data_IF_803253207326
#
_entry.id   IF_803253207326
#
_cell.length_a   1.000
_cell.length_b   1.000
_cell.length_c   1.000
_cell.angle_alpha   90.00
_cell.angle_beta   90.00
_cell.angle_gamma   90.00
#
_symmetry.space_group_name_H-M   'P 1'
#
loop_
_entity.id
_entity.type
_entity.pdbx_description
1 polymer ?
#
# COMPACT_ATOMS: atom_id res chain seq x y z
N UNK A 1 -59.18 -44.29 -39.27
CA UNK A 1 -58.55 -45.45 -39.98
C UNK A 1 -57.22 -45.89 -39.96
N UNK A 2 -56.80 -46.81 -39.06
CA UNK A 2 -55.23 -46.96 -38.97
C UNK A 2 -54.95 -47.91 -40.19
N UNK A 3 -53.88 -48.62 -39.33
CA UNK A 3 -52.69 -48.51 -37.94
C UNK A 3 -51.69 -49.11 -38.60
N UNK A 4 -50.49 -48.60 -38.55
CA UNK A 4 -49.33 -49.65 -37.94
C UNK A 4 -48.16 -49.40 -37.10
N UNK A 5 -47.71 -49.50 -35.73
CA UNK A 5 -47.65 -50.62 -35.23
C UNK A 5 -45.87 -50.56 -35.73
N UNK A 6 -45.02 -50.63 -34.89
CA UNK A 6 -43.68 -50.76 -35.52
C UNK A 6 -42.83 -50.72 -33.69
N UNK A 7 -42.94 -52.14 -33.47
CA UNK A 7 -42.53 -52.19 -32.30
C UNK A 7 -40.74 -52.52 -32.65
N UNK A 8 -40.18 -51.85 -31.84
CA UNK A 8 -38.91 -51.74 -31.75
C UNK A 8 -38.49 -52.32 -30.63
N UNK A 9 -38.20 -53.29 -29.64
CA UNK A 9 -36.87 -54.41 -29.70
C UNK A 9 -36.03 -53.97 -29.15
N UNK A 10 -36.49 -53.87 -27.45
CA UNK A 10 -35.38 -54.63 -26.19
C UNK A 10 -34.28 -55.11 -26.58
N UNK A 11 -33.10 -54.80 -26.72
CA UNK A 11 -32.38 -55.59 -27.06
C UNK A 11 -31.33 -55.19 -25.72
N UNK A 12 -31.39 -55.81 -24.58
CA UNK A 12 -30.36 -55.96 -23.31
C UNK A 12 -29.20 -56.70 -23.82
N UNK A 13 -28.46 -55.90 -24.45
CA UNK A 13 -27.24 -56.95 -24.34
C UNK A 13 -26.48 -56.18 -22.63
N UNK A 14 -26.27 -57.58 -22.06
CA UNK A 14 -25.59 -58.03 -21.03
C UNK A 14 -24.14 -56.94 -21.02
N UNK A 15 -23.89 -55.89 -20.86
CA UNK A 15 -22.44 -55.80 -20.47
C UNK A 15 -22.01 -55.98 -19.10
N UNK A 16 -21.46 -57.29 -19.18
CA UNK A 16 -20.71 -57.30 -17.50
C UNK A 16 -20.11 -56.68 -17.27
N UNK A 17 -20.65 -55.77 -15.94
CA UNK A 17 -19.62 -54.54 -15.46
C UNK A 17 -18.72 -55.43 -14.57
N UNK A 18 -17.43 -55.83 -15.43
CA UNK A 18 -16.16 -56.14 -14.78
C UNK A 18 -15.29 -55.37 -13.69
N UNK A 19 -15.94 -55.76 -12.47
CA UNK A 19 -15.58 -54.88 -11.12
C UNK A 19 -14.12 -55.43 -11.22
N UNK A 20 -13.70 -54.22 -11.95
CA UNK A 20 -12.30 -54.09 -11.65
C UNK A 20 -11.47 -52.98 -10.51
N UNK A 21 -11.70 -53.86 -9.25
CA UNK A 21 -11.29 -53.14 -8.32
C UNK A 21 -10.15 -52.26 -8.66
N UNK A 22 -10.47 -50.74 -7.99
CA UNK A 22 -9.03 -49.81 -8.21
C UNK A 22 -8.16 -49.98 -7.08
N UNK A 23 -7.05 -50.59 -7.76
CA UNK A 23 -5.59 -50.61 -7.47
C UNK A 23 -5.30 -49.83 -7.13
N UNK A 24 -5.32 -49.06 -5.37
CA UNK A 24 -5.17 -48.24 -4.62
C UNK A 24 -3.38 -48.37 -5.01
N UNK A 25 -3.15 -46.91 -5.95
CA UNK A 25 -1.41 -47.15 -5.74
C UNK A 25 -1.09 -46.34 -4.42
N UNK A 26 -0.01 -46.97 -3.65
CA UNK A 26 -0.03 -46.74 -2.34
C UNK A 26 1.00 -45.32 -2.68
N UNK A 27 0.03 -44.47 -2.23
CA UNK A 27 0.79 -43.14 -2.31
C UNK A 27 1.61 -43.15 -1.64
N UNK A 28 3.22 -42.71 -2.39
CA UNK A 28 4.48 -42.72 -1.50
C UNK A 28 4.32 -41.73 -0.19
N UNK A 29 4.58 -41.91 0.61
CA UNK A 29 4.76 -41.62 2.21
C UNK A 29 5.36 -40.58 1.68
N UNK A 30 6.58 -40.31 1.09
CA UNK A 30 7.74 -39.32 1.19
C UNK A 30 7.54 -37.73 0.55
N UNK A 31 6.37 -37.98 -0.74
CA UNK A 31 6.19 -36.37 -1.09
C UNK A 31 5.68 -35.52 -0.01
N UNK A 32 5.44 -35.93 1.53
CA UNK A 32 4.71 -34.70 1.69
C UNK A 32 5.94 -33.99 3.12
N UNK A 33 6.70 -35.25 3.38
CA UNK A 33 7.44 -34.72 4.22
C UNK A 33 8.81 -33.83 4.08
N UNK A 34 9.17 -33.93 2.18
CA UNK A 34 10.14 -33.07 2.22
C UNK A 34 9.80 -31.72 2.49
N UNK A 35 8.25 -31.09 2.18
CA UNK A 35 8.41 -29.89 2.46
C UNK A 35 8.41 -29.43 4.19
N UNK A 36 7.97 -30.15 4.79
CA UNK A 36 7.80 -30.19 6.30
C UNK A 36 9.37 -30.27 6.73
N UNK A 37 10.54 -30.86 6.11
CA UNK A 37 11.92 -30.51 6.82
C UNK A 37 12.66 -29.43 6.50
N UNK A 38 11.94 -28.58 5.04
CA UNK A 38 12.65 -27.88 4.83
C UNK A 38 12.50 -26.49 5.53
N UNK A 39 10.81 -26.57 5.71
CA UNK A 39 10.11 -25.78 6.03
C UNK A 39 10.70 -25.58 7.62
N UNK A 40 10.89 -26.35 8.88
CA UNK A 40 11.82 -26.51 9.71
C UNK A 40 13.56 -25.78 9.78
N UNK A 41 14.25 -26.45 8.44
CA UNK A 41 15.45 -26.28 8.25
C UNK A 41 15.78 -24.91 8.11
N UNK A 42 14.82 -24.28 7.32
CA UNK A 42 14.55 -22.67 6.92
C UNK A 42 14.32 -21.96 8.51
N UNK A 43 12.94 -22.36 9.01
CA UNK A 43 13.02 -21.69 10.44
C UNK A 43 13.69 -21.86 11.79
N UNK A 44 15.09 -22.83 11.87
CA UNK A 44 16.22 -22.76 12.40
C UNK A 44 17.28 -21.67 12.11
N UNK A 45 17.25 -21.81 10.26
CA UNK A 45 18.49 -20.54 9.71
C UNK A 45 17.69 -19.39 9.90
N UNK A 46 16.68 -19.09 10.94
CA UNK A 46 16.16 -17.92 10.55
C UNK A 46 15.98 -17.76 11.79
N UNK A 47 16.30 -18.60 12.99
CA UNK A 47 16.13 -18.32 14.50
C UNK A 47 17.68 -17.94 14.99
N UNK A 48 18.65 -18.21 13.87
CA UNK A 48 20.14 -17.77 14.18
C UNK A 48 20.33 -16.60 13.82
N UNK A 49 19.63 -15.75 12.79
CA UNK A 49 19.85 -14.54 12.52
C UNK A 49 19.20 -13.53 12.68
N UNK A 50 18.44 -13.78 14.21
CA UNK A 50 17.81 -12.63 14.79
C UNK A 50 17.34 -13.06 16.65
N UNK A 51 18.44 -12.93 16.90
CA UNK A 51 18.75 -13.08 19.03
C UNK A 51 18.08 -12.55 19.57
N UNK A 52 17.08 -11.60 19.34
CA UNK A 52 15.94 -11.05 20.29
C UNK A 52 14.85 -11.65 19.94
N UNK A 53 14.67 -11.99 21.38
CA UNK A 53 13.16 -13.40 21.83
C UNK A 53 12.18 -12.00 21.62
N UNK A 54 12.42 -10.77 21.96
CA UNK A 54 11.21 -9.56 21.49
C UNK A 54 10.55 -9.86 20.01
N UNK A 55 11.24 -9.82 19.07
CA UNK A 55 11.18 -10.01 18.03
C UNK A 55 10.47 -11.09 17.14
N UNK A 56 11.22 -12.53 17.88
CA UNK A 56 10.73 -13.23 17.68
C UNK A 56 8.95 -13.56 18.04
N UNK A 57 8.72 -13.51 19.42
CA UNK A 57 7.57 -13.28 19.62
C UNK A 57 6.21 -12.44 19.21
N UNK A 58 6.80 -11.37 18.78
CA UNK A 58 5.82 -10.41 18.17
C UNK A 58 6.07 -10.94 16.37
N UNK A 59 7.26 -12.08 15.82
CA UNK A 59 6.91 -12.14 14.54
C UNK A 59 6.15 -13.63 14.43
N UNK A 60 5.92 -14.69 15.57
CA UNK A 60 5.18 -15.17 15.65
C UNK A 60 3.54 -15.20 16.42
N UNK A 61 3.28 -14.18 16.79
CA UNK A 61 2.21 -13.34 17.07
C UNK A 61 1.15 -12.67 15.74
N UNK A 62 2.08 -12.69 15.34
CA UNK A 62 1.89 -11.87 13.70
C UNK A 62 1.60 -12.90 12.91
N UNK A 63 2.25 -13.86 12.64
CA UNK A 63 2.49 -14.90 12.05
C UNK A 63 0.90 -15.94 11.90
N UNK A 64 0.98 -15.83 13.68
CA UNK A 64 0.02 -16.71 13.93
C UNK A 64 -1.43 -15.87 13.96
N UNK A 65 -1.44 -14.55 13.88
CA UNK A 65 -2.67 -13.48 13.66
C UNK A 65 -2.72 -14.11 11.84
N UNK A 66 -1.90 -13.67 11.08
CA UNK A 66 -2.01 -14.53 9.61
C UNK A 66 -2.56 -15.30 9.37
N UNK A 67 -1.65 -16.43 9.98
CA UNK A 67 -2.81 -17.85 9.50
C UNK A 67 -4.34 -17.86 10.25
N UNK A 68 -4.67 -17.37 11.33
CA UNK A 68 -5.45 -17.33 11.83
C UNK A 68 -6.95 -16.35 10.89
N UNK A 69 -6.46 -15.41 10.56
CA UNK A 69 -7.00 -14.37 9.57
C UNK A 69 -6.82 -15.37 8.33
N UNK A 70 -5.99 -15.80 7.50
CA UNK A 70 -6.18 -16.72 6.12
C UNK A 70 -7.46 -17.94 6.92
N UNK A 71 -7.03 -18.38 7.83
CA UNK A 71 -8.04 -19.37 8.16
C UNK A 71 -9.97 -19.39 8.37
N UNK A 72 -9.68 -18.02 8.61
CA UNK A 72 -10.63 -17.16 9.07
C UNK A 72 -11.35 -16.93 7.69
N UNK A 73 -10.63 -16.17 6.58
CA UNK A 73 -11.32 -15.80 5.42
C UNK A 73 -11.19 -17.22 4.67
N UNK A 74 -10.56 -18.78 4.77
CA UNK A 74 -10.97 -19.37 3.68
C UNK A 74 -12.21 -20.21 4.35
N UNK A 75 -12.10 -19.83 5.63
CA UNK A 75 -13.97 -20.17 6.41
C UNK A 75 -15.17 -19.62 6.22
N UNK A 76 -14.73 -18.30 5.68
CA UNK A 76 -16.41 -17.27 5.68
C UNK A 76 -15.85 -17.34 4.13
N UNK A 77 -15.31 -17.80 3.07
CA UNK A 77 -15.34 -17.86 2.06
C UNK A 77 -16.10 -19.43 1.86
N UNK A 78 -15.55 -20.43 2.13
CA UNK A 78 -16.76 -21.83 2.36
C UNK A 78 -17.71 -21.65 2.59
N UNK A 79 -18.11 -20.96 3.93
CA UNK A 79 -19.63 -20.18 4.37
C UNK A 79 -20.03 -19.69 3.63
N UNK A 80 -19.62 -19.05 2.41
CA UNK A 80 -20.41 -17.69 1.92
C UNK A 80 -20.49 -18.42 0.20
N UNK A 81 -19.67 -19.82 0.08
CA UNK A 81 -20.25 -20.88 -1.09
C UNK A 81 -21.12 -21.88 -0.66
N UNK A 82 -20.97 -22.25 0.82
CA UNK A 82 -21.84 -22.88 1.36
C UNK A 82 -23.49 -22.70 1.19
N UNK A 83 -23.16 -20.83 1.79
CA UNK A 83 -24.51 -19.60 1.83
C UNK A 83 -25.47 -19.70 0.09
N UNK A 84 -24.48 -19.91 -0.54
CA UNK A 84 -24.86 -19.40 -2.26
C UNK A 84 -25.28 -20.76 -2.96
N UNK A 85 -25.63 -21.73 -1.79
CA UNK A 85 -26.84 -22.83 -2.24
C UNK A 85 -26.55 -23.97 -3.47
N UNK A 86 -25.37 -23.59 -3.97
CA UNK A 86 -24.87 -24.40 -4.81
C UNK A 86 -24.47 -25.93 -4.23
N UNK A 87 -25.74 -26.26 -3.89
CA UNK A 87 -25.44 -27.81 -3.35
C UNK A 87 -24.74 -28.58 -4.66
N UNK A 88 -23.74 -29.47 -4.27
CA UNK A 88 -22.98 -30.41 -5.14
C UNK A 88 -24.18 -31.15 -5.75
N UNK A 89 -24.88 -31.54 -6.53
CA UNK A 89 -25.64 -32.34 -7.30
C UNK A 89 -24.76 -33.67 -7.49
N UNK A 90 -24.55 -34.24 -6.26
CA UNK A 90 -24.44 -35.48 -6.81
C UNK A 90 -25.06 -36.47 -6.39
N UNK A 91 -26.06 -35.93 -6.00
CA UNK A 91 -27.55 -37.31 -6.09
C UNK A 91 -28.52 -36.19 -6.21
N UNK A 92 -29.15 -36.77 -6.95
CA UNK A 92 -30.21 -36.08 -8.06
C UNK A 92 -30.83 -37.34 -9.23
N UNK A 93 -30.12 -38.74 -8.93
CA UNK A 93 -30.74 -39.65 -9.55
C UNK A 93 -32.05 -39.81 -8.84
N UNK A 94 -33.74 -39.19 -8.97
CA UNK A 94 -34.94 -40.32 -8.57
C UNK A 94 -35.33 -39.63 -7.72
N UNK A 95 -35.77 -38.18 -7.77
CA UNK A 95 -36.84 -37.77 -7.29
C UNK A 95 -37.86 -37.03 -8.40
N UNK A 96 -39.15 -37.36 -8.86
CA UNK A 96 -39.84 -36.39 -9.71
C UNK A 96 -40.83 -35.50 -8.85
N UNK A 97 -40.62 -34.04 -7.81
CA UNK A 97 -41.17 -33.68 -7.23
C UNK A 97 -40.74 -33.09 -8.27
N UNK A 98 -42.18 -32.28 -9.10
CA UNK A 98 -42.92 -31.37 -9.90
C UNK A 98 -43.09 -30.20 -9.09
N UNK A 99 -41.85 -29.26 -8.96
CA UNK A 99 -42.41 -27.74 -8.31
C UNK A 99 -42.24 -26.93 -9.28
N UNK A 100 -43.09 -26.60 -9.75
CA UNK A 100 -43.09 -25.19 -10.61
C UNK A 100 -42.23 -24.53 -10.22
N UNK A 101 -40.56 -24.45 -10.54
CA UNK A 101 -39.68 -23.32 -10.20
C UNK A 101 -39.53 -22.99 -11.46
N UNK A 102 -39.94 -21.84 -11.62
CA UNK A 102 -40.02 -20.74 -12.33
C UNK A 102 -38.48 -20.95 -12.73
N UNK A 103 -38.10 -21.09 -13.58
CA UNK A 103 -36.68 -21.23 -14.79
C UNK A 103 -36.43 -20.12 -14.38
N UNK A 104 -35.82 -19.91 -13.90
CA UNK A 104 -34.97 -18.61 -14.08
C UNK A 104 -34.38 -18.69 -15.70
N UNK A 105 -34.10 -18.30 -16.25
CA UNK A 105 -33.60 -18.20 -17.35
C UNK A 105 -32.18 -17.68 -17.51
N UNK A 106 -31.54 -18.69 -18.17
CA UNK A 106 -30.19 -18.54 -18.24
C UNK A 106 -29.81 -17.78 -18.57
N UNK A 107 -28.80 -16.26 -17.49
CA UNK A 107 -28.96 -15.39 -18.20
C UNK A 107 -28.04 -15.35 -19.60
N UNK A 108 -28.12 -14.88 -20.67
CA UNK A 108 -27.89 -15.11 -22.09
C UNK A 108 -26.07 -14.46 -21.66
N UNK A 109 -24.81 -15.12 -22.31
CA UNK A 109 -23.97 -14.57 -21.91
C UNK A 109 -23.92 -13.15 -22.73
N UNK A 110 -23.90 -12.09 -22.19
CA UNK A 110 -24.08 -10.79 -22.28
C UNK A 110 -23.33 -10.56 -23.51
N UNK A 111 -23.28 -10.11 -24.30
CA UNK A 111 -22.84 -9.54 -26.05
C UNK A 111 -21.72 -8.80 -25.08
N UNK A 112 -20.62 -9.72 -25.65
CA UNK A 112 -19.23 -9.12 -25.16
C UNK A 112 -19.00 -7.65 -25.95
N UNK A 113 -19.05 -6.41 -24.52
CA UNK A 113 -18.79 -5.15 -24.93
C UNK A 113 -17.60 -5.12 -26.03
N UNK A 114 -17.76 -3.99 -26.57
CA UNK A 114 -16.78 -3.62 -27.98
C UNK A 114 -15.51 -2.78 -27.27
N UNK A 115 -14.52 -3.33 -27.53
CA UNK A 115 -13.20 -2.64 -27.22
C UNK A 115 -13.44 -0.78 -26.71
N UNK A 116 -13.65 -0.04 -27.97
CA UNK A 116 -14.28 1.68 -27.20
C UNK A 116 -14.90 1.75 -26.31
N UNK A 117 -16.40 0.61 -26.17
CA UNK A 117 -17.10 1.25 -25.05
C UNK A 117 -16.37 0.73 -23.57
N UNK A 118 -15.45 -0.46 -23.60
CA UNK A 118 -14.30 -0.44 -22.04
C UNK A 118 -13.43 0.65 -22.22
N UNK A 119 -13.33 1.01 -23.01
CA UNK A 119 -11.92 2.51 -23.36
C UNK A 119 -13.11 3.61 -22.67
N UNK A 120 -14.12 3.75 -23.32
CA UNK A 120 -14.76 5.01 -22.76
C UNK A 120 -15.41 5.09 -21.18
N UNK A 121 -15.58 3.72 -20.96
CA UNK A 121 -15.77 3.72 -19.51
C UNK A 121 -14.37 3.77 -18.36
N UNK A 122 -13.50 3.36 -19.37
CA UNK A 122 -12.07 3.56 -18.05
C UNK A 122 -11.61 4.69 -17.76
N UNK A 123 -11.47 5.83 -19.05
CA UNK A 123 -11.01 6.73 -19.51
C UNK A 123 -12.43 7.68 -18.00
N UNK A 124 -13.80 7.29 -18.72
CA UNK A 124 -14.64 8.20 -17.32
C UNK A 124 -14.45 7.51 -15.88
N UNK A 125 -13.41 6.36 -15.45
CA UNK A 125 -13.31 6.21 -14.62
C UNK A 125 -11.94 7.05 -13.87
N UNK A 126 -11.07 6.72 -15.04
CA UNK A 126 -10.15 7.39 -14.61
C UNK A 126 -10.15 9.20 -14.02
N UNK A 127 -10.95 9.60 -15.08
CA UNK A 127 -11.92 11.35 -14.66
C UNK A 127 -12.05 11.55 -13.32
N UNK A 128 -12.72 10.37 -12.66
CA UNK A 128 -13.26 10.62 -11.57
C UNK A 128 -12.32 10.03 -10.34
N UNK A 129 -11.33 9.33 -10.63
CA UNK A 129 -10.56 9.11 -9.87
C UNK A 129 -9.43 10.23 -9.05
N UNK A 130 -9.43 11.56 -9.46
CA UNK A 130 -8.49 12.75 -8.58
C UNK A 130 -9.90 13.06 -7.26
N UNK A 131 -10.92 13.32 -7.91
CA UNK A 131 -11.92 13.53 -7.08
C UNK A 131 -12.16 12.56 -6.17
N UNK A 132 -12.20 11.71 -5.92
CA UNK A 132 -11.47 10.51 -4.74
C UNK A 132 -10.60 10.22 -3.83
N UNK A 133 -9.45 10.81 -4.45
CA UNK A 133 -8.04 10.97 -3.93
C UNK A 133 -8.21 11.88 -3.03
N UNK A 134 -8.35 13.09 -3.88
CA UNK A 134 -8.73 14.64 -3.23
C UNK A 134 -9.44 14.28 -1.77
N UNK A 135 -10.47 13.81 -1.54
CA UNK A 135 -11.20 13.16 -0.34
C UNK A 135 -10.70 12.54 0.14
N UNK A 136 -10.11 11.49 -0.13
CA UNK A 136 -9.16 10.21 0.96
C UNK A 136 -8.67 11.49 1.53
N UNK A 137 -7.53 12.49 0.67
CA UNK A 137 -6.40 12.92 1.00
C UNK A 137 -6.88 14.12 2.34
N UNK A 138 -8.42 14.61 2.09
CA UNK A 138 -9.31 15.58 3.30
C UNK A 138 -9.35 14.43 4.05
N UNK A 139 -9.68 13.20 4.15
CA UNK A 139 -10.15 12.49 5.37
C UNK A 139 -8.64 12.19 6.35
N UNK A 140 -7.90 11.89 5.60
CA UNK A 140 -6.22 11.41 5.92
C UNK A 140 -5.59 13.11 6.78
N UNK A 141 -5.94 13.95 6.52
CA UNK A 141 -6.02 15.31 7.02
C UNK A 141 -6.56 15.64 8.46
N UNK A 142 -7.57 15.29 7.96
CA UNK A 142 -8.82 15.04 9.25
C UNK A 142 -8.40 14.38 10.22
N UNK A 143 -7.84 13.61 10.13
CA UNK A 143 -7.01 12.30 10.99
C UNK A 143 -6.07 12.50 11.72
N UNK A 144 -5.17 12.99 10.80
CA UNK A 144 -3.92 13.34 10.94
C UNK A 144 -3.51 14.60 10.92
N UNK A 145 -3.21 15.55 10.86
CA UNK A 145 -2.95 16.98 11.13
C UNK A 145 -1.71 16.95 10.62
N UNK A 146 -0.72 16.54 11.51
CA UNK A 146 0.68 16.44 11.19
C UNK A 146 1.29 15.49 10.08
N UNK A 147 0.26 14.68 9.52
CA UNK A 147 0.93 13.57 8.09
C UNK A 147 1.46 14.53 6.92
N UNK A 148 1.04 15.37 6.61
CA UNK A 148 1.47 16.91 5.94
C UNK A 148 2.19 18.20 6.40
N UNK A 149 2.69 17.95 7.88
CA UNK A 149 3.47 18.80 8.08
C UNK A 149 4.67 18.76 7.52
N UNK A 150 6.00 20.01 7.14
CA UNK A 150 7.02 19.78 6.66
C UNK A 150 7.77 20.61 7.83
N UNK A 151 9.18 20.74 8.10
CA UNK A 151 9.94 21.71 9.22
C UNK A 151 9.81 22.73 8.49
N UNK A 152 9.40 23.52 6.78
CA UNK A 152 9.90 24.39 6.42
C UNK A 152 8.38 25.40 6.46
N UNK A 153 7.56 24.51 7.13
CA UNK A 153 6.16 24.86 7.20
C UNK A 153 5.61 25.45 8.48
N UNK A 154 5.63 27.03 8.97
CA UNK A 154 5.01 27.32 10.28
C UNK A 154 3.63 26.98 10.44
N UNK A 155 2.91 27.51 9.41
CA UNK A 155 1.51 26.55 8.76
C UNK A 155 1.10 25.58 9.39
N UNK A 156 1.49 25.03 9.64
CA UNK A 156 1.18 23.02 10.06
C UNK A 156 0.78 22.56 8.76
N UNK A 157 1.06 22.92 7.49
CA UNK A 157 0.72 22.29 5.91
C UNK A 157 1.64 22.76 4.94
N UNK A 158 2.19 21.54 4.61
CA UNK A 158 3.04 21.55 3.95
C UNK A 158 2.16 21.49 2.35
N UNK A 159 1.82 22.15 1.61
CA UNK A 159 1.58 21.88 -0.08
C UNK A 159 2.39 21.07 -0.78
N UNK A 160 3.56 20.98 -0.59
CA UNK A 160 4.23 19.98 -1.40
C UNK A 160 4.24 18.73 -1.01
N UNK A 161 3.56 18.32 0.10
CA UNK A 161 3.72 17.00 0.39
C UNK A 161 1.94 16.53 -0.19
N UNK A 162 1.51 17.58 0.08
CA UNK A 162 -0.46 17.31 0.10
C UNK A 162 -0.21 16.90 -1.65
N UNK A 163 0.45 17.63 -2.56
CA UNK A 163 0.04 17.69 -3.88
C UNK A 163 1.24 16.31 -4.15
N UNK A 164 2.24 16.54 -3.72
CA UNK A 164 3.14 15.03 -4.09
C UNK A 164 2.32 13.90 -4.12
N UNK A 165 1.58 13.33 -2.37
CA UNK A 165 0.41 12.58 -1.89
C UNK A 165 -0.56 12.81 -3.15
N UNK A 166 -1.27 13.69 -3.27
CA UNK A 166 -2.57 13.52 -4.39
C UNK A 166 -1.84 13.20 -6.10
N UNK A 167 -0.91 13.49 -6.28
CA UNK A 167 -0.37 13.65 -7.96
C UNK A 167 0.07 11.90 -8.11
N UNK A 168 1.12 11.46 -7.19
CA UNK A 168 1.60 10.39 -6.60
C UNK A 168 0.22 8.84 -6.92
N UNK A 169 -0.65 9.31 -5.84
CA UNK A 169 -1.81 8.50 -5.71
C UNK A 169 -2.67 8.07 -7.09
N UNK A 170 -2.54 9.58 -7.83
CA UNK A 170 -3.43 9.27 -8.87
C UNK A 170 -2.76 8.47 -10.21
N UNK A 171 -1.76 8.93 -9.78
CA UNK A 171 -0.83 8.54 -11.35
C UNK A 171 -0.71 7.21 -10.93
N UNK A 172 -0.42 6.19 -9.42
CA UNK A 172 -1.01 4.81 -9.45
C UNK A 172 -1.67 4.43 -9.49
N UNK A 173 -3.23 5.21 -9.40
CA UNK A 173 -4.76 4.74 -9.94
C UNK A 173 -4.84 4.41 -11.31
N UNK A 174 -4.54 5.51 -12.00
CA UNK A 174 -4.56 5.41 -13.31
C UNK A 174 -4.13 4.44 -13.88
N UNK A 175 -2.88 3.88 -13.62
CA UNK A 175 -1.98 2.66 -13.84
C UNK A 175 -2.49 1.81 -14.18
N UNK A 176 -3.48 1.35 -13.04
CA UNK A 176 -3.66 0.07 -12.39
C UNK A 176 -5.07 0.23 -12.99
N UNK A 177 -5.65 0.99 -13.25
CA UNK A 177 -7.42 1.03 -13.90
C UNK A 177 -6.79 0.93 -15.43
N UNK A 178 -6.25 1.47 -16.14
CA UNK A 178 -5.37 1.16 -17.21
C UNK A 178 -5.09 -0.37 -17.37
N UNK A 179 -4.09 -1.24 -17.08
CA UNK A 179 -3.73 -2.24 -17.11
C UNK A 179 -4.95 -3.37 -16.65
N UNK A 180 -5.58 -3.02 -15.51
CA UNK A 180 -6.83 -3.71 -15.28
C UNK A 180 -7.93 -3.87 -15.89
N UNK A 181 -8.35 -2.78 -16.78
CA UNK A 181 -9.52 -2.83 -17.50
C UNK A 181 -8.94 -2.99 -19.24
N UNK A 182 -7.90 -2.90 -19.75
CA UNK A 182 -7.31 -2.96 -20.81
C UNK A 182 -6.69 -4.63 -20.86
N UNK A 183 -6.50 -5.36 -19.47
CA UNK A 183 -5.73 -6.61 -19.94
C UNK A 183 -6.86 -7.74 -19.40
N UNK A 184 -8.12 -7.02 -19.27
CA UNK A 184 -9.35 -7.88 -18.68
C UNK A 184 -9.79 -9.02 -19.68
N UNK A 185 -9.25 -9.48 -20.77
CA UNK A 185 -9.88 -10.50 -21.62
C UNK A 185 -9.06 -11.39 -22.25
N UNK A 186 -7.95 -11.87 -21.94
CA UNK A 186 -7.61 -13.08 -21.98
C UNK A 186 -7.34 -13.98 -21.56
N UNK A 187 -7.51 -15.54 -21.71
CA UNK A 187 -7.19 -16.78 -21.26
C UNK A 187 -5.84 -16.54 -20.98
N UNK A 188 -4.89 -15.39 -20.47
CA UNK A 188 -3.63 -15.25 -20.39
C UNK A 188 -3.28 -15.37 -18.84
N UNK A 189 -2.46 -16.06 -19.09
CA UNK A 189 -2.10 -17.45 -17.34
C UNK A 189 -1.74 -15.66 -16.22
N UNK A 190 -1.96 -16.44 -15.23
CA UNK A 190 -1.81 -15.24 -13.91
C UNK A 190 -0.88 -14.97 -13.95
N UNK A 191 -0.05 -15.48 -13.88
CA UNK A 191 1.51 -15.12 -14.13
C UNK A 191 2.08 -13.95 -14.89
N UNK A 192 1.61 -13.99 -15.81
CA UNK A 192 2.21 -13.00 -17.24
C UNK A 192 1.54 -11.29 -16.53
N UNK A 193 0.20 -11.87 -16.00
CA UNK A 193 -0.26 -10.63 -15.96
C UNK A 193 0.11 -9.92 -14.37
N UNK A 194 0.24 -11.01 -13.84
CA UNK A 194 0.93 -10.33 -12.25
C UNK A 194 2.51 -9.50 -12.47
N UNK A 195 3.55 -10.32 -13.39
CA UNK A 195 4.55 -9.92 -13.97
C UNK A 195 4.50 -8.29 -14.76
N UNK A 196 3.45 -8.07 -15.52
CA UNK A 196 3.10 -7.13 -16.13
C UNK A 196 3.02 -5.88 -15.61
N UNK A 197 1.94 -6.42 -14.42
CA UNK A 197 1.50 -4.91 -13.04
C UNK A 197 3.08 -4.79 -12.05
N UNK A 198 3.81 -5.79 -12.00
CA UNK A 198 4.90 -5.66 -11.26
C UNK A 198 5.81 -4.64 -12.21
N UNK A 199 5.88 -4.82 -13.47
CA UNK A 199 6.78 -3.62 -14.30
C UNK A 199 5.96 -2.15 -14.42
N UNK A 200 4.72 -2.33 -14.53
CA UNK A 200 4.18 -1.08 -14.68
C UNK A 200 4.21 -0.66 -13.25
N UNK A 201 4.09 -1.30 -11.68
CA UNK A 201 4.61 -0.78 -10.86
C UNK A 201 5.80 0.05 -10.42
N UNK A 202 6.76 -0.87 -11.18
CA UNK A 202 8.32 -0.07 -11.38
C UNK A 202 7.99 1.00 -11.86
N UNK A 203 7.93 1.40 -12.78
CA UNK A 203 7.40 2.06 -14.10
C UNK A 203 6.73 3.34 -13.02
N UNK A 204 5.83 3.39 -12.18
CA UNK A 204 4.81 4.08 -11.58
C UNK A 204 5.67 4.55 -10.63
N UNK A 205 6.73 3.88 -10.04
CA UNK A 205 7.72 3.94 -8.74
C UNK A 205 8.34 5.08 -9.05
N UNK A 206 8.83 5.24 -10.52
CA UNK A 206 10.16 5.75 -11.20
C UNK A 206 9.32 6.89 -11.22
N UNK A 207 8.29 7.45 -11.67
CA UNK A 207 7.75 8.39 -12.29
C UNK A 207 7.35 9.22 -10.71
N UNK A 208 6.74 8.62 -9.44
CA UNK A 208 6.60 9.13 -8.47
C UNK A 208 8.39 9.42 -7.72
N UNK A 209 9.43 8.89 -8.19
CA UNK A 209 10.97 9.29 -7.65
C UNK A 209 10.74 10.36 -8.71
N UNK A 210 10.52 10.94 -9.82
CA UNK A 210 11.06 12.13 -10.69
C UNK A 210 10.25 12.88 -10.41
N UNK A 211 8.64 12.82 -9.71
CA UNK A 211 7.88 13.83 -9.00
C UNK A 211 8.03 14.31 -8.18
N UNK A 212 8.66 13.55 -6.89
CA UNK A 212 9.50 13.77 -5.38
C UNK A 212 10.35 14.92 -5.94
N UNK A 213 11.82 14.72 -6.38
CA UNK A 213 12.70 15.47 -6.93
C UNK A 213 11.70 16.89 -7.55
N UNK A 214 11.13 16.82 -8.54
CA UNK A 214 10.71 18.23 -8.93
C UNK A 214 9.36 18.74 -8.00
N UNK A 215 9.05 18.16 -7.19
CA UNK A 215 8.54 19.02 -6.18
C UNK A 215 9.06 19.42 -4.63
N UNK A 216 10.52 18.86 -5.05
CA UNK A 216 11.43 19.29 -3.56
C UNK A 216 11.09 18.85 -2.35
N UNK A 217 10.14 17.85 -2.50
CA UNK A 217 9.31 17.31 -0.84
C UNK A 217 10.41 16.64 -0.07
N UNK A 218 10.32 17.25 1.08
CA UNK A 218 11.86 16.56 1.83
C UNK A 218 10.53 15.43 3.48
N UNK A 219 11.28 14.44 3.45
CA UNK A 219 10.76 13.71 4.63
C UNK A 219 10.92 13.51 6.14
N UNK A 220 9.97 14.15 6.45
CA UNK A 220 10.17 14.25 8.11
C UNK A 220 10.70 13.20 8.46
N UNK A 221 12.14 13.61 9.61
CA UNK A 221 12.78 12.61 10.09
C UNK A 221 12.27 11.56 11.39
N UNK A 222 11.06 11.77 11.59
CA UNK A 222 10.32 11.04 12.48
C UNK A 222 10.23 9.76 12.38
N UNK A 223 10.17 9.07 11.61
CA UNK A 223 9.64 7.29 10.72
C UNK A 223 11.17 6.32 11.13
N UNK A 224 12.44 6.78 11.31
CA UNK A 224 13.32 6.15 11.35
C UNK A 224 14.37 5.88 12.77
N UNK A 225 13.55 5.57 13.62
CA UNK A 225 14.17 5.48 14.82
C UNK A 225 15.57 5.22 14.79
N UNK A 226 16.36 6.31 15.18
CA UNK A 226 17.78 5.75 15.09
C UNK A 226 18.11 4.20 15.92
N UNK A 227 18.99 4.12 14.51
CA UNK A 227 19.94 2.63 14.70
C UNK A 227 19.35 1.20 14.69
N UNK A 228 18.41 1.04 13.59
CA UNK A 228 17.59 0.14 13.18
C UNK A 228 17.28 0.03 11.93
N UNK A 229 18.61 0.05 11.07
CA UNK A 229 18.77 -0.03 9.67
C UNK A 229 17.41 -1.38 9.48
N UNK A 230 16.86 -1.72 8.19
CA UNK A 230 15.90 -2.66 8.11
C UNK A 230 16.99 -3.55 7.23
N UNK A 231 17.00 -4.75 6.99
CA UNK A 231 18.05 -5.68 6.56
C UNK A 231 18.67 -5.22 4.73
N UNK A 232 17.91 -4.67 4.46
CA UNK A 232 18.15 -3.66 2.96
C UNK A 232 18.50 -2.24 2.82
N UNK A 233 18.82 -1.65 3.98
CA UNK A 233 19.13 0.24 4.27
C UNK A 233 20.02 0.16 3.45
N UNK A 234 20.89 -0.44 2.65
CA UNK A 234 21.88 0.32 1.71
C UNK A 234 21.23 0.37 0.20
N UNK A 235 19.85 -0.04 -0.21
CA UNK A 235 19.78 0.01 -1.51
C UNK A 235 18.49 1.58 -1.32
N UNK A 236 18.37 1.69 -0.47
CA UNK A 236 17.54 2.91 -0.06
C UNK A 236 17.84 4.00 0.82
N UNK A 237 19.08 4.26 0.93
CA UNK A 237 19.82 5.38 1.38
C UNK A 237 20.56 6.05 0.27
N UNK A 238 19.65 7.33 0.11
CA UNK A 238 21.24 8.34 -0.87
C UNK A 238 20.94 9.64 0.05
N UNK A 239 22.35 9.70 0.96
CA UNK A 239 22.76 11.05 2.13
C UNK A 239 22.68 12.25 0.70
N UNK A 240 21.08 12.90 0.46
CA UNK A 240 20.96 14.16 -0.09
C UNK A 240 21.89 15.27 0.54
N UNK A 241 23.06 15.49 -0.45
CA UNK A 241 24.29 16.17 -0.24
C UNK A 241 24.58 15.98 1.66
N UNK A 242 26.59 15.94 0.82
CA UNK A 242 27.12 16.44 2.25
C UNK A 242 26.49 17.61 2.86
N UNK A 243 26.36 17.87 4.33
CA UNK A 243 25.83 19.09 5.04
C UNK A 243 26.70 20.07 4.20
N UNK A 244 26.56 20.86 3.73
CA UNK A 244 26.58 22.22 3.37
C UNK A 244 27.44 22.90 4.52
N UNK A 245 28.28 22.64 5.16
CA UNK A 245 28.95 22.89 5.95
C UNK A 245 29.09 24.58 5.90
N UNK A 246 28.05 25.35 6.09
CA UNK A 246 27.90 26.25 6.55
C UNK A 246 28.61 27.21 7.52
N UNK A 247 29.91 27.32 6.96
CA UNK A 247 31.27 27.71 8.03
C UNK A 247 30.92 28.83 8.69
N UNK A 248 30.56 28.79 10.04
CA UNK A 248 29.95 30.15 11.10
C UNK A 248 31.00 30.75 10.92
N UNK A 249 32.12 31.65 10.16
CA UNK A 249 33.23 32.08 10.54
C UNK A 249 33.70 32.69 9.19
N UNK A 250 33.01 33.26 8.67
CA UNK A 250 33.61 34.66 8.02
C UNK A 250 33.25 35.63 8.79
N UNK A 251 33.76 36.56 9.55
CA UNK A 251 33.75 37.64 10.11
C UNK A 251 33.06 38.34 9.41
N UNK A 252 31.74 39.12 9.60
CA UNK A 252 31.36 39.91 8.68
C UNK A 252 31.95 40.18 7.44
N UNK A 253 31.83 40.71 6.80
CA UNK A 253 32.08 41.39 5.55
C UNK A 253 31.56 42.62 5.72
N UNK A 254 32.64 43.10 6.56
CA UNK A 254 32.07 44.66 7.01
C UNK A 254 32.07 45.55 6.24
N UNK A 255 30.59 45.51 5.59
CA UNK A 255 30.22 46.67 4.57
C UNK A 255 30.97 48.42 5.02
N UNK A 256 31.76 48.47 4.95
CA UNK A 256 32.32 49.91 5.17
C UNK A 256 30.94 50.92 5.07
N UNK A 257 30.61 51.17 6.06
CA UNK A 257 29.49 52.53 6.37
C UNK A 257 30.08 53.51 6.27
N UNK A 258 29.43 53.87 4.57
CA UNK A 258 29.44 55.16 3.94
C UNK A 258 28.91 56.00 5.12
N UNK A 259 29.86 56.80 5.58
CA UNK A 259 29.83 57.45 6.33
C UNK A 259 28.78 58.65 6.04
N UNK A 260 27.36 59.34 6.97
CA UNK A 260 26.63 60.50 6.48
C UNK A 260 27.27 61.80 7.62
N UNK A 261 28.47 61.96 6.28
CA UNK A 261 28.75 63.37 7.63
C UNK A 261 27.63 63.98 7.86
N UNK A 262 27.79 64.74 9.29
CA UNK A 262 27.44 65.77 9.64
C UNK A 262 26.17 66.10 9.80
N UNK A 263 25.35 66.86 10.89
CA UNK A 263 24.63 67.42 11.61
C UNK A 263 23.94 67.52 13.08
N UNK A 264 24.65 68.02 13.95
CA UNK A 264 24.34 68.35 15.23
C UNK A 264 22.89 69.80 15.42
N UNK A 265 21.88 69.68 15.87
CA UNK A 265 21.96 70.44 17.07
C UNK A 265 21.40 69.89 18.46
N UNK A 266 22.49 69.41 19.48
CA UNK A 266 22.51 70.28 20.24
C UNK A 266 21.18 71.30 21.12
N UNK A 267 20.27 71.07 22.03
CA UNK A 267 20.09 71.96 23.08
C UNK A 267 19.14 71.02 23.87
N UNK A 268 19.30 70.99 25.07
CA UNK A 268 18.14 71.06 26.71
C UNK A 268 17.58 69.75 26.46
N UNK A 269 18.02 69.43 27.75
CA UNK A 269 18.07 69.35 29.16
C UNK A 269 16.69 69.92 30.39
N UNK A 270 16.29 68.76 30.47
CA UNK A 270 15.48 68.66 31.99
C UNK A 270 15.42 67.83 32.19
N UNK A 271 15.91 66.38 33.51
CA UNK A 271 16.59 66.44 34.73
C UNK A 271 14.60 66.45 35.38
N UNK A 272 15.39 64.87 36.30
CA UNK A 272 14.08 64.68 37.14
C UNK A 272 14.98 63.09 37.58
N UNK A 273 16.38 63.47 38.78
CA UNK A 273 16.76 62.36 39.58
C UNK A 273 15.62 61.83 40.82
N UNK A 274 16.60 61.12 41.35
CA UNK A 274 16.76 60.39 42.65
C UNK A 274 15.42 59.43 42.84
N UNK A 275 15.96 58.22 43.84
CA UNK A 275 17.07 57.79 44.27
C UNK A 275 17.51 56.24 44.50
N UNK A 276 18.40 55.26 44.05
CA UNK A 276 18.94 54.81 44.93
C UNK A 276 19.54 54.43 46.33
N UNK A 277 19.30 53.19 46.40
CA UNK A 277 19.77 52.77 47.79
C UNK A 277 19.97 51.29 47.73
N UNK A 278 21.29 50.36 46.85
CA UNK A 278 22.49 50.09 47.41
C UNK A 278 22.15 48.89 48.21
N UNK A 279 23.04 47.66 48.02
CA UNK A 279 24.38 47.67 47.82
C UNK A 279 24.66 46.12 48.53
N UNK A 280 25.29 45.17 48.01
CA UNK A 280 26.03 44.34 48.87
C UNK A 280 25.56 42.94 47.55
N UNK A 281 26.19 41.89 47.56
CA UNK A 281 27.15 41.23 47.38
C UNK A 281 28.09 40.55 46.67
N UNK A 282 29.58 41.05 46.62
CA UNK A 282 30.99 40.36 45.97
C UNK A 282 30.55 38.70 45.92
N UNK A 283 31.10 38.81 44.67
CA UNK A 283 32.35 37.28 44.30
C UNK A 283 32.17 35.95 44.83
N UNK A 284 32.09 35.26 44.15
CA UNK A 284 33.16 33.93 44.07
C UNK A 284 33.39 33.23 42.40
N UNK A 285 34.20 33.32 42.09
CA UNK A 285 34.75 32.21 41.17
C UNK A 285 33.87 31.38 40.13
N UNK A 286 34.13 32.12 38.78
CA UNK A 286 35.64 31.28 38.00
C UNK A 286 35.29 29.69 38.11
N UNK A 287 34.36 29.09 37.92
CA UNK A 287 34.28 27.48 37.36
C UNK A 287 34.03 27.41 35.92
N UNK A 288 35.37 27.51 34.69
CA UNK A 288 35.63 27.74 33.65
C UNK A 288 34.81 25.66 33.40
N UNK A 289 33.79 25.22 33.82
CA UNK A 289 33.02 24.31 33.05
C UNK A 289 32.09 24.87 31.65
N UNK A 290 34.20 24.60 30.87
CA UNK A 290 33.60 24.30 29.44
C UNK A 290 32.13 23.53 29.30
N UNK A 291 31.12 23.97 29.00
CA UNK A 291 30.15 23.34 28.58
C UNK A 291 30.94 22.95 26.98
N UNK A 292 31.25 22.13 27.10
CA UNK A 292 31.25 21.52 25.63
C UNK A 292 29.69 21.37 25.31
N UNK A 293 29.03 22.06 25.38
CA UNK A 293 28.05 22.19 23.84
C UNK A 293 28.26 21.24 22.68
N UNK A 294 28.27 19.49 23.02
CA UNK A 294 28.69 18.80 21.62
C UNK A 294 26.95 19.70 20.58
N UNK A 295 28.38 20.78 20.04
CA UNK A 295 27.60 21.19 18.87
C UNK A 295 28.12 20.20 17.52
N UNK A 296 28.01 19.04 17.74
CA UNK A 296 27.81 18.09 16.46
C UNK A 296 25.96 18.31 17.18
N UNK A 297 25.41 19.51 16.58
CA UNK A 297 24.11 20.20 16.27
C UNK A 297 23.69 18.57 15.32
N UNK A 298 23.55 17.52 14.85
CA UNK A 298 23.10 16.51 14.64
C UNK A 298 22.83 16.93 13.16
N UNK A 299 23.87 17.08 12.19
CA UNK A 299 23.23 17.52 11.00
C UNK A 299 22.21 16.75 10.62
N UNK A 300 20.85 17.15 10.65
CA UNK A 300 19.60 16.52 10.48
C UNK A 300 19.52 16.04 8.94
N UNK A 301 20.35 14.70 8.90
CA UNK A 301 20.36 14.08 7.76
C UNK A 301 18.60 13.69 6.98
N UNK A 302 18.24 14.46 5.78
CA UNK A 302 17.07 14.91 5.68
C UNK A 302 16.78 13.15 4.29
N UNK A 303 16.15 12.45 5.49
CA UNK A 303 16.52 10.87 4.96
C UNK A 303 15.21 10.96 4.09
N UNK A 304 15.37 10.93 2.27
CA UNK A 304 14.57 10.47 1.61
C UNK A 304 14.58 9.24 0.62
N UNK A 305 13.59 8.96 0.70
CA UNK A 305 13.47 7.32 -0.46
C UNK A 305 14.45 7.40 -1.85
N UNK A 306 15.24 6.44 -2.14
CA UNK A 306 15.72 6.39 -3.15
C UNK A 306 14.68 6.18 -4.24
N UNK A 307 14.93 6.55 -5.50
CA UNK A 307 14.41 5.93 -6.65
C UNK A 307 14.42 4.79 -6.65
N UNK A 308 14.91 3.63 -6.52
CA UNK A 308 15.32 2.20 -6.30
C UNK A 308 13.72 2.20 -5.37
N UNK A 309 13.96 2.58 -4.09
CA UNK A 309 12.74 2.18 -3.10
C UNK A 309 11.15 2.95 -3.48
N UNK A 310 11.35 3.69 -4.51
CA UNK A 310 10.29 3.69 -4.88
C UNK A 310 9.57 2.83 -5.81
N UNK A 311 10.00 2.46 -7.06
CA UNK A 311 10.33 1.66 -7.90
C UNK A 311 10.17 0.20 -7.28
N UNK A 312 10.83 0.01 -6.54
CA UNK A 312 10.32 -1.95 -5.73
C UNK A 312 9.34 -1.72 -4.76
N UNK A 313 8.82 -0.65 -4.02
CA UNK A 313 7.85 -0.25 -3.29
C UNK A 313 7.06 -0.14 -4.19
N UNK A 314 6.10 0.03 -5.07
CA UNK A 314 5.00 -0.19 -6.04
C UNK A 314 5.39 -1.53 -7.09
N UNK A 315 6.35 -1.66 -6.81
CA UNK A 315 6.23 -2.97 -8.31
C UNK A 315 5.96 -4.10 -6.87
N UNK A 316 6.36 -4.20 -5.96
CA UNK A 316 5.68 -5.24 -5.32
C UNK A 316 4.54 -5.06 -4.57
N UNK A 317 4.49 -4.03 -4.63
CA UNK A 317 2.70 -3.82 -4.20
C UNK A 317 1.88 -3.82 -5.35
N UNK A 318 2.01 -3.59 -6.88
CA UNK A 318 1.56 -4.13 -7.74
C UNK A 318 1.09 -5.70 -8.13
N UNK A 319 2.48 -6.13 -8.48
CA UNK A 319 2.75 -7.40 -8.11
C UNK A 319 1.70 -8.94 -7.12
N UNK A 320 2.33 -8.49 -5.96
CA UNK A 320 1.11 -9.39 -4.81
C UNK A 320 -0.29 -9.16 -4.95
N UNK A 321 -0.50 -7.87 -4.60
CA UNK A 321 -1.84 -7.66 -4.80
C UNK A 321 -2.92 -7.76 -6.18
N UNK A 322 -3.92 -9.30 -5.70
CA UNK A 322 -4.68 -9.20 -6.80
C UNK A 322 -5.59 -7.85 -7.23
N UNK A 323 -5.24 -6.89 -8.14
CA UNK A 323 -5.95 -5.86 -8.26
C UNK A 323 -6.84 -5.82 -9.22
N UNK A 324 -6.78 -6.92 -10.28
CA UNK A 324 -8.20 -7.36 -10.86
C UNK A 324 -9.72 -7.90 -10.39
N UNK A 325 -9.23 -8.40 -8.93
CA UNK A 325 -10.59 -8.25 -8.33
C UNK A 325 -10.74 -7.36 -7.46
N UNK A 326 -10.31 -6.38 -7.15
CA UNK A 326 -10.31 -5.31 -6.71
C UNK A 326 -10.92 -4.20 -7.47
N UNK A 327 -10.72 -4.65 -8.91
CA UNK A 327 -11.25 -3.55 -10.56
C UNK A 327 -12.83 -4.13 -10.65
N UNK A 328 -12.66 -5.71 -10.60
CA UNK A 328 -13.51 -5.95 -10.89
C UNK A 328 -15.65 -5.50 -11.16
N UNK A 329 -16.03 -5.82 -12.95
CA UNK A 329 -17.15 -5.18 -12.52
C UNK A 329 -18.30 -6.01 -11.84
N UNK A 330 -17.82 -7.38 -11.41
CA UNK A 330 -18.80 -8.33 -10.93
C UNK A 330 -18.98 -8.20 -9.28
N UNK A 331 -18.19 -7.00 -8.85
CA UNK A 331 -18.24 -7.10 -7.50
C UNK A 331 -19.53 -6.97 -6.74
N UNK A 332 -19.68 -7.80 -5.69
CA UNK A 332 -21.19 -8.07 -4.92
C UNK A 332 -21.62 -6.48 -4.02
N UNK A 333 -20.13 -5.27 -4.14
CA UNK A 333 -20.22 -4.36 -3.30
C UNK A 333 -19.62 -3.36 -3.87
N UNK A 334 -20.30 -2.20 -3.68
CA UNK A 334 -18.97 -1.16 -4.41
C UNK A 334 -18.08 -0.56 -3.86
N UNK A 335 -17.85 -0.96 -2.29
CA UNK A 335 -16.62 -0.58 -1.26
C UNK A 335 -16.66 -1.88 -0.57
N UNK A 336 -15.40 -2.40 -0.84
CA UNK A 336 -14.83 -3.55 0.00
C UNK A 336 -14.00 -2.81 1.18
N UNK A 337 -14.07 -2.85 2.36
CA UNK A 337 -13.30 -2.38 3.45
C UNK A 337 -11.84 -3.46 3.75
N UNK A 338 -12.04 -4.83 3.98
CA UNK A 338 -11.75 -6.08 3.97
C UNK A 338 -10.29 -5.64 2.79
N UNK A 339 -10.60 -5.53 1.49
CA UNK A 339 -9.52 -5.26 0.62
C UNK A 339 -8.61 -3.94 0.88
N UNK A 340 -9.11 -2.85 1.46
CA UNK A 340 -8.23 -1.59 2.13
C UNK A 340 -7.36 -2.60 2.85
N UNK A 341 -7.97 -3.17 4.04
CA UNK A 341 -6.91 -3.47 5.09
C UNK A 341 -6.06 -4.25 4.78
N UNK A 342 -6.50 -5.40 4.04
CA UNK A 342 -5.07 -6.54 3.34
C UNK A 342 -4.63 -5.56 2.68
N UNK A 343 -4.35 -4.34 1.61
CA UNK A 343 -3.61 -3.45 0.59
C UNK A 343 -2.61 -2.89 1.75
N UNK A 344 -2.92 -2.39 2.90
CA UNK A 344 -2.41 -1.83 3.76
C UNK A 344 -1.48 -2.45 4.44
N UNK A 345 -1.89 -3.70 4.96
CA UNK A 345 -1.18 -5.05 5.44
C UNK A 345 -0.14 -5.22 4.33
N UNK A 346 -0.55 -5.70 3.11
CA UNK A 346 0.80 -6.12 2.51
C UNK A 346 2.00 -4.60 2.22
N UNK A 347 1.53 -3.53 2.45
CA UNK A 347 2.12 -2.35 2.28
C UNK A 347 2.97 -2.31 3.77
N UNK A 348 2.52 -2.47 4.84
CA UNK A 348 3.05 -1.98 5.80
C UNK A 348 4.48 -3.41 6.08
N UNK A 349 4.00 -4.65 5.38
CA UNK A 349 5.02 -5.83 5.18
C UNK A 349 6.16 -5.18 3.96
N UNK A 350 5.74 -4.74 3.10
CA UNK A 350 6.92 -4.22 2.23
C UNK A 350 7.83 -3.35 2.56
N UNK A 351 7.42 -1.83 3.55
CA UNK A 351 8.10 -1.21 4.39
C UNK A 351 8.85 -2.10 5.32
N UNK A 352 8.66 -3.05 6.19
CA UNK A 352 9.44 -3.27 6.99
C UNK A 352 10.93 -4.04 5.93
N UNK A 353 10.54 -5.06 4.73
CA UNK A 353 11.77 -5.42 4.47
C UNK A 353 12.32 -4.23 3.21
N UNK A 354 11.50 -3.55 2.67
CA UNK A 354 12.35 -2.14 2.04
C UNK A 354 12.02 -0.70 2.60
N UNK A 355 13.45 -0.46 3.41
CA UNK A 355 13.62 0.96 4.17
C UNK A 355 12.84 2.23 3.56
N UNK A 356 11.36 1.77 3.30
CA UNK A 356 10.75 2.89 3.28
C UNK A 356 9.39 3.67 4.04
N UNK A 357 8.82 4.87 3.77
CA UNK A 357 8.41 5.38 4.84
C UNK A 357 7.10 4.86 5.59
N UNK A 358 7.40 4.11 6.60
CA UNK A 358 6.23 2.81 6.94
C UNK A 358 4.48 3.78 6.99
N UNK A 359 4.40 4.79 7.09
CA UNK A 359 3.15 5.17 7.61
C UNK A 359 2.98 5.98 6.16
N UNK A 360 3.83 6.66 5.22
CA UNK A 360 3.47 6.63 3.64
C UNK A 360 3.08 5.41 3.12
N UNK A 361 3.66 4.52 2.80
CA UNK A 361 3.67 3.33 2.28
C UNK A 361 1.78 2.83 2.18
N UNK A 362 1.93 2.36 3.61
CA UNK A 362 0.20 2.14 4.33
C UNK A 362 -0.82 3.45 3.87
N UNK A 363 -0.51 4.48 4.73
CA UNK A 363 -1.25 5.90 3.37
C UNK A 363 -1.80 5.12 1.77
N UNK A 364 -0.99 5.53 1.07
CA UNK A 364 -0.92 5.47 -0.19
C UNK A 364 -1.32 3.82 -0.52
N UNK A 365 -1.09 2.79 -0.29
CA UNK A 365 -2.00 1.33 -0.90
C UNK A 365 -3.62 1.76 -0.18
N UNK A 366 -3.59 2.24 1.11
CA UNK A 366 -4.81 2.32 1.38
C UNK A 366 -5.77 3.13 0.38
N UNK A 367 -5.23 4.53 0.35
CA UNK A 367 -5.88 5.46 -0.63
C UNK A 367 -6.16 5.06 -2.14
N UNK A 368 -4.82 4.41 -2.67
CA UNK A 368 -5.05 3.74 -4.00
C UNK A 368 -5.94 2.99 -4.39
N UNK A 369 -6.30 1.83 -3.10
CA UNK A 369 -6.99 1.05 -3.39
C UNK A 369 -8.63 1.07 -3.13
N UNK A 370 -8.66 2.48 -2.37
CA UNK A 370 -10.29 3.04 -1.61
C UNK A 370 -10.32 4.03 -3.35
N UNK A 371 -9.69 5.01 -3.37
CA UNK A 371 -10.03 5.64 -5.10
C UNK A 371 -9.93 4.55 -6.23
N UNK A 372 -9.60 3.20 -6.10
CA UNK A 372 -9.63 2.06 -7.43
C UNK A 372 -10.69 1.49 -7.01
N UNK A 373 -11.46 0.97 -6.10
CA UNK A 373 -12.88 0.84 -5.82
C UNK A 373 -13.77 1.63 -6.18
N UNK A 374 -13.62 2.93 -6.32
CA UNK A 374 -14.71 3.72 -6.38
C UNK A 374 -15.00 4.53 -7.64
N UNK A 375 -13.63 4.71 -8.48
CA UNK A 375 -13.71 4.66 -9.90
C UNK A 375 -14.51 3.50 -10.77
N UNK A 376 -13.55 2.55 -10.37
CA UNK A 376 -14.39 1.16 -10.98
C UNK A 376 -15.46 1.11 -11.45
N UNK A 377 -15.95 1.01 -12.60
CA UNK A 377 -17.56 0.65 -13.61
C UNK A 377 -18.19 -0.38 -12.42
N UNK A 378 -19.21 0.16 -11.78
CA UNK A 378 -20.60 -1.00 -11.23
C UNK A 378 -21.23 -1.20 -12.30
N UNK A 379 -21.76 -2.50 -12.83
CA UNK A 379 -22.79 -2.96 -13.40
C UNK A 379 -23.99 -2.99 -12.68
N UNK A 380 -25.22 -2.04 -12.28
CA UNK A 380 -25.92 -2.29 -11.69
C UNK A 380 -26.55 -3.50 -11.76
N UNK A 381 -26.62 -4.25 -10.94
CA UNK A 381 -27.73 -5.74 -11.16
C UNK A 381 -29.11 -5.16 -10.93
N UNK A 382 -29.62 -5.07 -12.10
CA UNK A 382 -31.17 -4.54 -12.14
C UNK A 382 -32.07 -5.51 -11.26
N UNK A 383 -32.35 -5.01 -10.37
CA UNK A 383 -33.36 -5.72 -9.46
C UNK A 383 -34.57 -6.07 -9.71
N UNK A 384 -34.68 -6.61 -10.65
CA UNK A 384 -35.70 -6.81 -11.49
C UNK A 384 -36.82 -8.04 -10.48
#
# INVERSE_FOLDING_TARGET
MGPADQTFQDDNLDATVRDTHPSVSPKRLGDRVVPVLAGIAGMMILFRIFPNRLTWLSMLAFGLCLFLGMRLFRWARSEFQASRGEEPNTHRFGEKVHSTRRVAKPLTPTKYRSFSQRMAQTLSAIARTPFYIILMTAAVLFVSRDFFSSQWSRSGFDLGHITFFVLSSCLATWVLLGFTQLWSRGKLDHSRFRIALAVAGIATGTAVSGLHHWLLVEYPNVIFPHGKTGIVSHIGRHDLAEPIEICPESPAFEFDEIQPAYVTPVMMQEHGEMDRVAASEQVSTEDTHQSHYHREDHLKTIWAPTMVGYATFFGILFSIRSWWLVSDYRRNYRYEFSSIIWSAFTAYIICIFFTFPLVWGITWAATITAALQLAAPMQSRNIS
#
